data_IF_716397170190
#
_entry.id   IF_716397170190
#
_cell.length_a   1.000
_cell.length_b   1.000
_cell.length_c   1.000
_cell.angle_alpha   90.00
_cell.angle_beta   90.00
_cell.angle_gamma   90.00
#
_symmetry.space_group_name_H-M   'P 1'
#
loop_
_entity.id
_entity.type
_entity.pdbx_description
1 polymer ?
#
# COMPACT_ATOMS: atom_id res chain seq x y z
N UNK A 1 24.09 -29.55 4.13
CA UNK A 1 24.40 -28.23 3.67
C UNK A 1 24.14 -27.19 4.58
N UNK A 2 24.55 -26.08 4.74
CA UNK A 2 24.83 -24.62 4.85
C UNK A 2 24.05 -23.61 3.77
N UNK A 3 22.97 -23.74 4.58
CA UNK A 3 21.67 -22.21 3.52
C UNK A 3 23.03 -21.78 2.44
N UNK A 4 23.62 -21.51 1.67
CA UNK A 4 24.14 -20.57 1.05
C UNK A 4 23.29 -19.01 0.83
N UNK A 5 24.17 -18.07 1.23
CA UNK A 5 23.50 -16.62 1.09
C UNK A 5 23.26 -15.85 -0.48
N UNK A 6 23.41 -16.90 -1.77
CA UNK A 6 23.46 -16.68 -3.00
C UNK A 6 22.08 -17.29 -2.94
N UNK A 7 21.82 -18.39 -2.91
CA UNK A 7 20.28 -19.15 -2.84
C UNK A 7 19.18 -18.55 -1.99
N UNK A 8 19.55 -17.99 -1.12
CA UNK A 8 18.72 -17.65 -0.04
C UNK A 8 18.11 -15.96 -0.86
N UNK A 9 19.12 -15.11 -1.25
CA UNK A 9 18.81 -14.21 -2.22
C UNK A 9 18.07 -14.52 -3.41
N UNK A 10 18.21 -15.48 -4.15
CA UNK A 10 17.84 -15.82 -5.45
C UNK A 10 16.37 -16.45 -5.21
N UNK A 11 15.98 -17.62 -4.00
CA UNK A 11 14.75 -17.68 -3.32
C UNK A 11 13.67 -16.58 -3.11
N UNK A 12 14.28 -15.23 -2.11
CA UNK A 12 13.44 -14.72 -2.55
C UNK A 12 13.25 -13.05 -3.52
N UNK A 13 14.11 -13.65 -4.63
CA UNK A 13 13.83 -12.73 -5.81
C UNK A 13 12.90 -13.21 -6.55
N UNK A 14 12.55 -14.71 -6.65
CA UNK A 14 11.55 -15.60 -7.70
C UNK A 14 9.97 -15.61 -6.66
N UNK A 15 10.46 -15.19 -4.95
CA UNK A 15 8.78 -15.15 -4.40
C UNK A 15 8.47 -13.69 -4.39
N UNK A 16 9.54 -12.94 -4.13
CA UNK A 16 8.93 -11.49 -4.72
C UNK A 16 8.71 -11.48 -6.13
N UNK A 17 9.07 -11.69 -6.90
CA UNK A 17 8.53 -11.74 -8.48
C UNK A 17 7.48 -12.26 -8.97
N UNK A 18 6.94 -13.34 -7.93
CA UNK A 18 6.13 -14.38 -8.28
C UNK A 18 4.38 -13.48 -7.48
N UNK A 19 4.93 -13.28 -6.43
CA UNK A 19 3.61 -11.89 -5.46
C UNK A 19 3.71 -10.60 -6.24
N UNK A 20 4.45 -10.01 -6.78
CA UNK A 20 4.71 -9.02 -8.22
C UNK A 20 3.92 -9.10 -9.15
N UNK A 21 3.84 -10.40 -9.78
CA UNK A 21 2.90 -10.90 -10.85
C UNK A 21 2.13 -10.85 -10.45
N UNK A 22 1.39 -12.22 -9.09
CA UNK A 22 0.25 -12.42 -8.93
C UNK A 22 -0.70 -11.16 -8.89
N UNK A 23 0.32 -9.88 -8.05
CA UNK A 23 -0.51 -8.73 -7.87
C UNK A 23 -1.09 -8.04 -9.19
N UNK A 24 -0.30 -7.87 -10.29
CA UNK A 24 -0.48 -7.70 -11.27
C UNK A 24 -1.61 -8.41 -11.60
N UNK A 25 -1.63 -9.64 -11.97
CA UNK A 25 -2.56 -9.88 -12.74
C UNK A 25 -4.14 -10.07 -11.55
N UNK A 26 -3.87 -9.82 -10.34
CA UNK A 26 -5.11 -9.78 -9.89
C UNK A 26 -6.07 -8.35 -9.63
N UNK A 27 -5.03 -7.24 -9.72
CA UNK A 27 -5.35 -5.97 -10.27
C UNK A 27 -5.04 -5.32 -11.67
N UNK A 28 -5.58 -5.93 -12.76
CA UNK A 28 -5.19 -5.90 -13.67
C UNK A 28 -7.28 -5.38 -14.24
N UNK A 29 -7.29 -3.86 -14.85
CA UNK A 29 -8.19 -3.37 -15.09
C UNK A 29 -9.37 -2.75 -14.23
N UNK A 30 -8.63 -2.77 -12.80
CA UNK A 30 -9.20 -2.16 -11.77
C UNK A 30 -8.86 -0.91 -11.48
N UNK A 31 -9.69 -0.11 -11.34
CA UNK A 31 -9.66 1.78 -11.71
C UNK A 31 -9.18 2.54 -10.39
N UNK A 32 -8.53 1.57 -9.80
CA UNK A 32 -8.51 2.08 -8.21
C UNK A 32 -6.69 2.17 -8.26
N UNK A 33 -5.99 3.94 -7.81
CA UNK A 33 -5.17 4.92 -8.01
C UNK A 33 -4.67 4.20 -6.90
N UNK A 34 -5.12 3.64 -5.65
CA UNK A 34 -4.38 3.02 -4.49
C UNK A 34 -3.70 1.66 -4.69
N UNK A 35 -4.80 1.25 -5.72
CA UNK A 35 -4.07 -0.74 -6.33
C UNK A 35 -3.08 -0.35 -7.83
N UNK A 36 -3.13 0.66 -8.06
CA UNK A 36 -2.50 0.85 -8.82
C UNK A 36 -0.99 1.33 -8.68
N UNK A 37 -1.13 1.88 -7.60
CA UNK A 37 0.59 2.02 -6.95
C UNK A 37 0.78 1.37 -6.26
N UNK A 38 -0.15 0.06 -5.62
CA UNK A 38 0.90 -0.64 -4.76
C UNK A 38 1.20 -1.96 -5.72
N UNK A 39 0.38 -2.41 -7.06
CA UNK A 39 0.83 -3.03 -8.16
C UNK A 39 2.66 -2.05 -8.86
N UNK A 40 2.53 -1.18 -8.67
CA UNK A 40 3.63 -0.46 -9.08
C UNK A 40 4.65 -0.75 -8.50
N UNK A 41 4.53 -0.33 -7.01
CA UNK A 41 6.01 -0.58 -5.75
C UNK A 41 6.05 -2.30 -5.66
N UNK A 42 5.03 -3.24 -5.65
CA UNK A 42 5.41 -4.18 -6.22
C UNK A 42 6.24 -4.99 -6.75
N UNK A 43 6.09 -4.38 -8.41
CA UNK A 43 7.03 -4.19 -9.35
C UNK A 43 8.31 -3.58 -9.47
N UNK A 44 8.41 -2.36 -9.26
CA UNK A 44 9.58 -1.91 -8.86
C UNK A 44 10.31 -2.69 -7.75
N UNK A 45 9.64 -3.46 -6.18
CA UNK A 45 10.63 -3.87 -5.38
C UNK A 45 11.15 -5.36 -6.55
N UNK A 46 10.53 -6.07 -7.40
CA UNK A 46 10.78 -7.05 -7.56
C UNK A 46 11.95 -6.95 -8.64
N UNK A 47 12.01 -5.94 -9.34
CA UNK A 47 12.61 -5.61 -10.47
C UNK A 47 14.38 -4.92 -10.18
N UNK A 48 14.04 -4.45 -8.71
CA UNK A 48 14.88 -3.77 -7.82
C UNK A 48 16.33 -4.96 -6.68
N UNK A 49 15.27 -5.84 -6.61
CA UNK A 49 15.95 -7.33 -6.50
C UNK A 49 16.96 -8.29 -7.45
N UNK A 50 16.15 -8.15 -8.73
CA UNK A 50 16.60 -8.58 -9.67
C UNK A 50 18.05 -7.95 -10.16
N UNK A 51 18.04 -6.52 -10.14
CA UNK A 51 19.05 -5.48 -10.38
C UNK A 51 20.21 -5.85 -8.98
N UNK A 52 19.80 -6.00 -7.65
CA UNK A 52 21.01 -6.21 -6.63
C UNK A 52 21.56 -7.59 -6.94
N UNK A 53 20.58 -8.87 -7.58
CA UNK A 53 21.09 -10.07 -7.58
C UNK A 53 22.17 -9.92 -8.57
N UNK A 54 21.77 -9.09 -9.55
CA UNK A 54 22.94 -9.12 -11.10
C UNK A 54 23.97 -8.13 -10.58
N UNK A 55 23.47 -7.56 -9.96
CA UNK A 55 25.13 -7.23 -9.50
C UNK A 55 26.00 -7.43 -8.87
N UNK A 56 25.75 -8.67 -7.85
CA UNK A 56 26.78 -9.22 -7.50
C UNK A 56 27.63 -10.36 -8.65
N UNK A 57 27.20 -10.32 -9.90
CA UNK A 57 28.20 -10.95 -11.18
C UNK A 57 28.95 -9.95 -11.58
N UNK A 58 28.94 -8.32 -11.56
CA UNK A 58 29.78 -7.47 -11.91
C UNK A 58 30.49 -6.97 -10.83
N UNK A 59 30.91 -7.90 -9.56
CA UNK A 59 31.57 -7.30 -8.66
C UNK A 59 32.85 -6.46 -8.85
N UNK A 60 32.85 -4.89 -7.59
CA UNK A 60 33.79 -4.14 -8.27
C UNK A 60 34.13 -3.28 -9.28
N UNK A 61 33.32 -3.76 -10.40
CA UNK A 61 32.80 -2.73 -11.76
C UNK A 61 32.05 -1.95 -11.71
N UNK A 62 32.10 -0.77 -12.80
CA UNK A 62 30.84 -0.06 -12.52
C UNK A 62 29.37 -0.41 -12.88
N UNK A 63 29.23 -1.73 -13.19
CA UNK A 63 27.98 -2.60 -13.45
C UNK A 63 27.55 -2.96 -12.21
N UNK A 64 28.38 -3.10 -11.46
CA UNK A 64 28.12 -3.08 -9.98
C UNK A 64 27.11 -2.07 -9.10
N UNK A 65 28.47 -0.69 -9.63
CA UNK A 65 27.60 0.51 -8.83
C UNK A 65 26.39 0.63 -10.12
N UNK A 66 26.54 0.35 -10.94
CA UNK A 66 24.96 0.85 -11.39
C UNK A 66 23.94 0.20 -11.03
N UNK A 67 24.11 -1.08 -10.55
CA UNK A 67 23.12 -2.23 -10.77
C UNK A 67 22.12 -2.02 -8.96
N UNK A 68 22.95 -1.60 -8.26
CA UNK A 68 22.82 -1.76 -6.97
C UNK A 68 22.47 -0.59 -7.07
N UNK A 69 23.01 0.53 -7.56
CA UNK A 69 22.20 2.39 -7.30
C UNK A 69 21.14 2.19 -7.54
N UNK A 70 20.47 1.32 -8.93
CA UNK A 70 18.96 1.20 -9.55
C UNK A 70 18.48 0.30 -8.69
N UNK A 71 18.46 -1.02 -8.04
CA UNK A 71 18.40 -1.58 -6.83
C UNK A 71 17.92 -0.82 -5.73
N UNK A 72 18.65 0.43 -5.15
CA UNK A 72 18.53 1.17 -4.32
C UNK A 72 17.41 1.88 -4.52
N UNK A 73 17.14 2.44 -6.01
CA UNK A 73 16.31 3.42 -6.21
C UNK A 73 14.95 2.73 -6.25
N UNK A 74 14.87 1.48 -6.72
CA UNK A 74 13.44 0.61 -6.75
C UNK A 74 13.50 0.39 -5.54
N UNK A 75 13.85 -0.37 -5.22
CA UNK A 75 13.55 -0.15 -3.68
C UNK A 75 12.79 0.37 -2.47
N UNK A 76 13.14 1.72 -2.94
CA UNK A 76 13.04 2.92 -2.17
C UNK A 76 11.90 3.61 -2.55
N UNK A 77 11.75 3.26 -4.12
CA UNK A 77 10.33 3.49 -4.90
C UNK A 77 9.32 2.82 -4.19
N UNK A 78 9.57 1.42 -4.07
CA UNK A 78 8.85 0.50 -3.71
C UNK A 78 7.78 0.84 -2.31
N UNK A 79 8.64 1.50 -1.39
CA UNK A 79 8.15 1.65 -0.41
C UNK A 79 7.44 2.87 -0.29
N UNK A 80 7.91 3.94 -1.22
CA UNK A 80 6.88 5.10 -1.28
C UNK A 80 5.51 4.64 -1.83
N UNK A 81 5.53 4.24 -3.10
CA UNK A 81 4.49 3.93 -3.50
C UNK A 81 3.53 2.80 -2.57
N UNK A 82 3.65 1.82 -1.84
CA UNK A 82 3.17 0.82 -0.94
C UNK A 82 2.79 1.95 -0.05
N UNK A 83 3.28 2.70 0.15
CA UNK A 83 3.28 4.11 1.37
C UNK A 83 1.48 4.96 1.00
N UNK A 84 1.92 5.57 -0.14
CA UNK A 84 1.27 5.77 -1.17
C UNK A 84 -0.25 5.25 -1.28
N UNK A 85 -0.08 4.16 -1.63
CA UNK A 85 -1.54 2.53 -1.55
C UNK A 85 -2.19 3.08 -0.21
N UNK A 86 -1.65 2.81 0.81
CA UNK A 86 -1.94 2.74 2.15
C UNK A 86 -2.72 3.84 2.67
N UNK A 87 -2.14 5.05 2.76
CA UNK A 87 -2.49 6.72 2.53
C UNK A 87 -3.78 6.57 2.24
N UNK A 88 -3.69 6.34 0.76
CA UNK A 88 -5.13 6.10 0.24
C UNK A 88 -6.13 5.42 0.59
N UNK A 89 -5.66 4.22 1.16
CA UNK A 89 -7.13 3.75 1.51
C UNK A 89 -7.29 3.60 2.47
N UNK A 90 -6.71 4.68 3.38
CA UNK A 90 -7.00 5.28 4.55
C UNK A 90 -7.70 6.53 4.45
N UNK A 91 -8.03 7.29 3.62
CA UNK A 91 -8.49 8.44 3.16
C UNK A 91 -7.70 9.45 3.64
N UNK A 92 -6.27 9.08 3.82
CA UNK A 92 -5.12 10.35 4.49
C UNK A 92 -4.78 11.09 2.49
N UNK A 93 -3.90 12.60 3.05
CA UNK A 93 -3.58 13.14 1.42
C UNK A 93 -2.65 12.72 1.39
N UNK A 94 -2.35 12.84 0.21
CA UNK A 94 -1.69 12.49 -0.05
C UNK A 94 0.25 12.51 0.37
N UNK A 95 0.98 11.96 -0.50
CA UNK A 95 2.43 11.49 0.14
C UNK A 95 2.81 13.09 0.15
N UNK A 96 3.59 13.43 1.82
CA UNK A 96 4.69 14.43 1.85
C UNK A 96 5.85 14.60 0.79
N UNK A 97 6.15 15.45 0.08
CA UNK A 97 7.33 15.74 -0.63
C UNK A 97 8.65 15.46 -0.18
N UNK A 98 8.92 15.52 1.19
CA UNK A 98 9.72 15.15 1.67
C UNK A 98 10.04 13.06 1.40
N UNK A 99 9.25 12.81 1.26
CA UNK A 99 9.41 11.29 1.31
C UNK A 99 9.89 10.84 -0.21
N UNK A 100 9.31 11.45 -1.48
CA UNK A 100 9.84 11.37 -2.70
C UNK A 100 11.41 11.79 -2.53
N UNK A 101 11.78 13.32 -1.75
CA UNK A 101 13.13 13.38 -1.95
C UNK A 101 14.26 12.27 -1.23
N UNK A 102 13.46 11.83 -0.39
CA UNK A 102 13.90 10.67 0.51
C UNK A 102 14.42 9.42 -0.45
N UNK A 103 13.38 8.79 -1.19
CA UNK A 103 13.16 8.03 -2.78
C UNK A 103 14.51 8.41 -3.24
N UNK A 104 14.80 9.78 -4.15
CA UNK A 104 15.84 9.82 -5.02
C UNK A 104 17.34 10.56 -4.69
N UNK A 105 17.09 10.93 -2.96
CA UNK A 105 18.29 11.26 -2.22
C UNK A 105 18.98 9.97 -2.18
N UNK A 106 18.23 9.31 -1.85
CA UNK A 106 19.11 7.62 -0.92
C UNK A 106 19.78 6.93 -2.31
N UNK A 107 19.44 6.50 -3.62
CA UNK A 107 20.37 6.53 -4.35
C UNK A 107 21.60 7.20 -5.01
N UNK A 108 21.22 8.04 -4.73
CA UNK A 108 22.60 9.60 -5.11
C UNK A 108 23.73 9.37 -4.28
N UNK A 109 23.01 9.44 -2.72
CA UNK A 109 24.25 9.32 -1.72
C UNK A 109 24.69 7.80 -1.72
N UNK A 110 23.77 6.37 -2.02
CA UNK A 110 24.54 5.31 -2.25
C UNK A 110 25.55 5.08 -3.25
N UNK A 111 25.57 6.13 -4.54
CA UNK A 111 26.14 6.10 -5.71
C UNK A 111 27.59 6.83 -5.08
N UNK A 112 27.42 7.86 -4.43
CA UNK A 112 28.73 8.59 -3.69
C UNK A 112 29.53 7.85 -3.43
N UNK A 113 28.82 7.13 -1.88
CA UNK A 113 29.32 6.60 -0.86
C UNK A 113 30.11 5.09 -1.63
N UNK A 114 29.83 5.12 -2.95
CA UNK A 114 29.51 2.87 -3.17
C UNK A 114 31.31 3.09 -2.87
N UNK A 115 32.42 3.28 -3.02
CA UNK A 115 33.47 2.75 -2.54
C UNK A 115 33.49 2.34 -0.90
N UNK A 116 32.97 3.20 -0.15
CA UNK A 116 33.05 3.39 1.17
C UNK A 116 31.91 2.13 1.79
N UNK A 117 31.97 0.55 1.65
CA UNK A 117 31.34 -0.22 2.72
C UNK A 117 30.36 0.25 3.99
N UNK A 118 31.25 1.09 5.17
CA UNK A 118 30.32 1.09 6.04
C UNK A 118 29.09 1.59 6.02
N UNK A 119 29.65 3.05 5.21
CA UNK A 119 28.89 4.14 4.88
C UNK A 119 27.65 3.57 3.57
N UNK A 120 27.99 2.84 2.93
CA UNK A 120 27.12 2.62 1.74
C UNK A 120 26.25 1.53 2.50
N UNK A 121 26.37 0.45 3.19
CA UNK A 121 25.53 -0.21 4.09
C UNK A 121 24.54 0.46 5.05
N UNK A 122 24.75 1.27 6.32
CA UNK A 122 24.62 1.58 7.43
C UNK A 122 23.70 2.86 6.70
N UNK A 123 23.94 3.59 5.40
CA UNK A 123 23.01 4.80 4.71
C UNK A 123 21.61 3.69 4.13
N UNK A 124 22.13 2.62 3.45
CA UNK A 124 21.14 2.03 2.66
C UNK A 124 20.03 1.26 3.57
N UNK A 125 20.61 0.92 4.49
CA UNK A 125 19.87 -0.42 5.31
C UNK A 125 19.12 1.09 6.37
N UNK A 126 19.74 2.29 6.84
CA UNK A 126 18.95 2.94 7.55
C UNK A 126 18.02 3.98 7.00
N UNK A 127 18.16 4.11 5.82
CA UNK A 127 17.22 4.97 4.87
C UNK A 127 15.89 3.94 4.62
N UNK A 128 16.09 2.90 4.24
CA UNK A 128 14.88 1.66 3.45
C UNK A 128 14.34 1.13 5.37
N UNK A 129 15.49 1.06 5.89
CA UNK A 129 14.86 1.11 7.44
C UNK A 129 13.39 2.20 8.10
N UNK A 130 13.99 3.54 8.04
CA UNK A 130 13.34 4.31 8.15
C UNK A 130 11.94 4.30 7.66
N UNK A 131 12.03 3.98 6.43
CA UNK A 131 10.69 3.99 5.28
C UNK A 131 10.24 2.27 5.61
N UNK A 132 10.32 1.60 6.18
CA UNK A 132 9.85 0.37 6.56
C UNK A 132 9.10 0.85 7.77
N UNK A 133 9.09 1.54 8.48
CA UNK A 133 8.69 1.93 10.19
C UNK A 133 7.55 3.04 9.99
N UNK A 134 8.16 4.25 8.76
CA UNK A 134 6.97 5.15 8.70
C UNK A 134 6.36 4.25 8.15
N UNK A 135 5.64 3.30 6.59
CA UNK A 135 5.07 2.23 6.33
C UNK A 135 4.64 1.88 7.56
N UNK A 136 4.91 1.38 8.96
CA UNK A 136 4.12 0.58 9.78
C UNK A 136 3.64 1.31 10.40
N UNK A 137 4.06 2.03 11.07
CA UNK A 137 3.37 3.50 11.84
C UNK A 137 2.11 4.12 11.27
N UNK A 138 1.81 4.19 9.55
CA UNK A 138 0.79 4.66 9.05
C UNK A 138 -0.36 3.95 8.75
N UNK A 139 0.12 2.63 8.69
CA UNK A 139 -0.32 1.43 8.55
C UNK A 139 -1.31 1.31 9.85
N UNK A 140 -0.80 0.96 10.82
CA UNK A 140 -1.73 0.65 11.98
C UNK A 140 -1.86 2.05 12.70
N UNK A 141 -1.66 3.25 12.44
CA UNK A 141 -2.14 4.35 13.14
C UNK A 141 -3.97 4.62 13.04
N UNK A 142 -3.85 5.25 14.66
CA UNK A 142 -5.34 4.60 14.73
C UNK A 142 -6.40 5.40 14.23
N UNK A 143 -8.10 5.12 14.59
CA UNK A 143 -8.86 6.52 13.70
C UNK A 143 -9.03 6.41 12.39
N UNK A 144 -8.26 5.78 11.84
CA UNK A 144 -8.70 5.66 10.61
C UNK A 144 -9.42 4.54 9.92
N UNK A 145 -9.88 4.69 8.91
CA UNK A 145 -11.24 3.78 8.40
C UNK A 145 -10.24 2.45 7.76
N UNK A 146 -11.44 1.58 7.36
CA UNK A 146 -10.67 -0.28 6.86
C UNK A 146 -10.73 -0.41 7.88
N UNK A 147 -10.14 -1.99 8.04
CA UNK A 147 -10.27 -2.64 8.58
C UNK A 147 -8.54 -3.19 9.65
N UNK A 148 -9.11 -3.69 10.68
CA UNK A 148 -7.66 -3.90 11.02
C UNK A 148 -6.80 -4.85 10.48
N UNK A 149 -7.46 -5.74 9.71
CA UNK A 149 -6.87 -7.07 9.29
C UNK A 149 -5.45 -6.89 8.43
N UNK A 150 -5.78 -6.11 6.97
CA UNK A 150 -5.29 -5.62 6.37
C UNK A 150 -3.98 -4.76 6.62
N UNK A 151 -4.00 -4.15 7.73
CA UNK A 151 -3.72 -2.87 8.83
C UNK A 151 -2.62 -3.55 9.33
N UNK A 152 -2.76 -4.48 10.11
CA UNK A 152 -1.90 -5.32 10.39
C UNK A 152 -1.19 -6.25 9.66
N UNK A 153 -1.58 -7.23 8.88
CA UNK A 153 -0.76 -7.66 8.00
C UNK A 153 0.43 -6.58 7.18
N UNK A 154 0.16 -5.10 6.75
CA UNK A 154 0.98 -4.44 6.20
C UNK A 154 2.26 -4.39 6.95
N UNK A 155 1.60 -3.39 8.39
CA UNK A 155 2.32 -2.87 9.32
C UNK A 155 3.24 -3.44 10.29
N UNK A 156 2.58 -4.67 10.62
CA UNK A 156 3.69 -5.88 11.21
C UNK A 156 4.47 -6.97 10.46
N UNK A 157 4.35 -6.68 8.87
CA UNK A 157 5.41 -7.11 8.24
C UNK A 157 6.32 -6.48 8.23
N UNK A 158 5.85 -4.46 8.01
CA UNK A 158 7.33 -3.64 7.80
C UNK A 158 7.64 -3.65 9.11
N UNK A 159 7.18 -3.41 10.28
CA UNK A 159 7.88 -3.46 12.12
C UNK A 159 8.87 -4.35 11.98
N UNK A 160 8.55 -6.02 11.43
CA UNK A 160 9.77 -6.63 11.60
C UNK A 160 10.70 -6.65 10.58
N UNK A 161 10.82 -6.54 9.64
CA UNK A 161 11.81 -5.93 8.32
C UNK A 161 11.98 -5.00 8.59
N UNK A 162 12.07 -3.92 9.57
CA UNK A 162 12.64 -2.70 9.49
C UNK A 162 13.83 -3.00 10.87
N UNK A 163 13.00 -4.09 11.78
CA UNK A 163 14.29 -4.58 13.03
C UNK A 163 15.70 -5.16 12.46
N UNK A 164 15.30 -6.01 11.07
CA UNK A 164 16.14 -6.77 10.60
C UNK A 164 17.10 -5.68 9.53
N UNK A 165 16.63 -4.90 9.25
CA UNK A 165 17.31 -3.69 8.08
C UNK A 165 18.11 -3.07 9.12
N UNK A 166 17.70 -2.44 10.15
CA UNK A 166 18.53 -1.44 11.40
C UNK A 166 19.55 -2.81 11.55
N UNK A 167 19.42 -4.00 12.03
CA UNK A 167 20.35 -4.80 12.52
C UNK A 167 21.59 -4.72 11.84
N UNK A 168 21.45 -5.59 10.23
CA UNK A 168 22.35 -5.29 9.36
C UNK A 168 23.01 -4.21 8.96
N UNK A 169 22.49 -2.88 8.88
CA UNK A 169 22.80 -1.71 8.60
C UNK A 169 23.81 -1.36 10.16
N UNK A 170 23.53 -1.46 11.34
CA UNK A 170 24.59 -1.47 12.22
C UNK A 170 25.43 -2.28 11.61
N UNK A 171 25.34 -3.65 12.00
CA UNK A 171 26.83 -4.83 11.56
C UNK A 171 27.34 -4.78 10.15
N UNK A 172 26.90 -3.72 9.27
CA UNK A 172 27.46 -3.51 8.17
C UNK A 172 28.10 -2.10 8.36
N UNK A 173 27.81 -1.00 8.85
CA UNK A 173 28.45 -0.17 9.33
C UNK A 173 29.53 0.08 10.14
N UNK A 174 29.61 -1.15 11.65
CA UNK A 174 30.16 -0.60 12.73
C UNK A 174 31.03 -2.08 13.15
N UNK A 175 30.83 -3.20 12.58
CA UNK A 175 31.06 -4.45 12.89
C UNK A 175 31.78 -4.69 11.38
N UNK A 176 32.31 -4.28 10.75
CA UNK A 176 32.92 -4.48 9.28
C UNK A 176 33.73 -6.14 9.21
N UNK A 177 34.37 -6.50 10.14
CA UNK A 177 34.70 -7.27 10.34
C UNK A 177 33.83 -9.01 10.66
N UNK A 178 33.23 -8.53 11.07
CA UNK A 178 31.70 -9.74 11.27
C UNK A 178 30.84 -9.43 9.79
N UNK A 179 31.03 -8.79 9.40
CA UNK A 179 29.71 -8.55 8.41
C UNK A 179 30.31 -7.84 7.37
N UNK A 180 31.59 -8.46 6.49
CA UNK A 180 32.38 -7.64 6.10
C UNK A 180 31.84 -7.75 4.37
N UNK A 181 30.36 -8.28 4.08
CA UNK A 181 29.55 -8.27 2.55
C UNK A 181 28.46 -8.61 3.10
N UNK A 182 27.25 -7.86 1.80
CA UNK A 182 26.08 -8.39 2.07
C UNK A 182 25.50 -9.88 2.22
N UNK A 183 26.80 -10.69 1.62
CA UNK A 183 26.13 -12.19 1.29
C UNK A 183 27.34 -13.04 2.05
N UNK A 184 27.49 -12.49 3.35
CA UNK A 184 28.49 -13.05 4.30
C UNK A 184 27.45 -14.12 5.27
N UNK A 185 27.07 -15.02 5.08
CA UNK A 185 27.04 -15.95 5.67
C UNK A 185 26.98 -15.85 7.59
N UNK A 186 25.54 -15.30 7.91
CA UNK A 186 25.70 -14.35 9.14
C UNK A 186 24.43 -14.84 9.84
N UNK A 187 23.83 -15.44 11.07
CA UNK A 187 22.67 -15.37 11.05
C UNK A 187 21.73 -14.47 10.84
N UNK A 188 22.11 -12.79 10.84
CA UNK A 188 21.00 -12.14 10.61
C UNK A 188 20.68 -12.21 9.06
N UNK A 189 21.46 -12.67 8.47
CA UNK A 189 21.25 -13.24 6.73
C UNK A 189 19.99 -13.77 6.68
N UNK A 190 20.18 -15.38 7.63
CA UNK A 190 19.46 -16.05 7.49
C UNK A 190 17.95 -16.09 7.91
N UNK A 191 17.98 -15.23 9.22
CA UNK A 191 16.54 -14.10 9.62
C UNK A 191 15.97 -13.75 8.69
N UNK A 192 16.56 -12.36 8.21
CA UNK A 192 16.21 -11.46 7.51
C UNK A 192 15.51 -12.49 6.35
N UNK A 193 16.62 -13.22 5.63
CA UNK A 193 15.54 -13.97 4.37
C UNK A 193 14.24 -14.66 4.74
N UNK A 194 14.36 -15.20 5.67
CA UNK A 194 13.41 -16.16 6.16
C UNK A 194 11.87 -14.75 6.49
N UNK A 195 12.32 -13.77 7.26
CA UNK A 195 11.32 -12.96 7.39
C UNK A 195 10.90 -11.83 6.17
N UNK A 196 11.54 -11.73 5.16
CA UNK A 196 11.63 -10.97 3.93
C UNK A 196 10.81 -11.61 3.47
N UNK A 197 10.52 -13.45 3.04
CA UNK A 197 9.43 -14.25 2.39
C UNK A 197 8.58 -14.04 2.98
N UNK A 198 8.35 -14.27 4.39
CA UNK A 198 7.07 -14.42 5.06
C UNK A 198 6.00 -12.87 5.00
N UNK A 199 7.15 -11.53 4.81
CA UNK A 199 6.89 -10.63 4.77
C UNK A 199 6.28 -10.22 3.48
N UNK A 200 7.04 -10.76 2.21
CA UNK A 200 6.42 -9.84 1.37
C UNK A 200 5.18 -11.07 0.94
N UNK A 201 4.87 -12.28 1.28
CA UNK A 201 3.56 -12.91 1.38
C UNK A 201 2.58 -12.27 2.44
N UNK A 202 2.89 -11.77 3.15
CA UNK A 202 1.73 -11.52 4.06
C UNK A 202 1.40 -10.22 3.67
N UNK A 203 2.03 -8.47 3.40
CA UNK A 203 2.32 -7.55 2.72
C UNK A 203 1.04 -7.90 1.13
N UNK A 204 1.43 -8.84 0.12
CA UNK A 204 1.00 -9.53 -0.96
C UNK A 204 -0.99 -9.90 -0.22
N UNK A 205 -0.98 -10.67 0.99
CA UNK A 205 -2.09 -11.24 0.87
C UNK A 205 -3.10 -9.43 1.96
N UNK A 206 -2.33 -8.67 2.60
CA UNK A 206 -2.41 -7.68 3.32
C UNK A 206 -3.51 -6.04 1.70
N UNK A 207 -2.52 -6.20 1.15
CA UNK A 207 -2.91 -5.88 0.04
C UNK A 207 -4.38 -6.13 -0.97
N UNK A 208 -4.27 -7.40 -1.43
CA UNK A 208 -6.05 -7.87 -1.51
C UNK A 208 -6.51 -7.69 -0.74
N UNK A 209 -6.23 -7.92 0.62
CA UNK A 209 -7.63 -7.48 1.36
C UNK A 209 -8.02 -6.17 1.38
N UNK A 210 -7.07 -5.57 1.19
CA UNK A 210 -7.48 -3.56 1.30
C UNK A 210 -7.73 -3.17 0.29
N UNK A 211 -7.74 -3.90 -1.13
CA UNK A 211 -8.63 -3.57 -2.30
C UNK A 211 -9.91 -4.29 -2.63
N UNK A 212 -9.68 -5.49 -1.88
CA UNK A 212 -11.43 -5.90 -1.63
C UNK A 212 -12.26 -5.51 -0.89
N UNK A 213 -11.54 -4.56 0.46
CA UNK A 213 -12.24 -3.85 1.34
C UNK A 213 -12.84 -2.51 0.58
N UNK A 214 -11.51 -2.18 -0.24
CA UNK A 214 -12.32 -0.83 -1.14
C UNK A 214 -13.24 -0.95 -2.01
N UNK A 215 -13.31 -2.07 -3.20
CA UNK A 215 -14.21 -2.64 -3.54
C UNK A 215 -15.55 -2.94 -3.36
N UNK A 216 -15.63 -3.34 -2.01
CA UNK A 216 -16.90 -3.89 -1.00
C UNK A 216 -17.50 -1.94 -0.87
N UNK A 217 -16.88 -1.56 -0.31
CA UNK A 217 -17.07 -0.40 -0.10
C UNK A 217 -17.78 0.96 -1.08
N UNK A 218 -17.42 0.53 -2.36
CA UNK A 218 -17.65 1.08 -3.70
C UNK A 218 -18.82 0.74 -4.14
N UNK A 219 -19.14 -0.89 -4.56
CA UNK A 219 -20.49 -1.50 -4.60
C UNK A 219 -21.56 -1.11 -3.50
N UNK A 220 -21.32 -1.55 -2.09
CA UNK A 220 -22.24 -0.59 -1.47
C UNK A 220 -22.80 1.06 -1.67
N UNK A 221 -22.03 1.87 -1.78
CA UNK A 221 -22.13 3.41 -2.52
C UNK A 221 -23.69 2.84 -3.62
N UNK A 222 -23.11 2.34 -4.29
CA UNK A 222 -23.54 1.94 -5.60
C UNK A 222 -24.91 1.37 -5.26
N UNK A 223 -25.34 0.49 -4.25
CA UNK A 223 -26.44 -0.25 -4.14
C UNK A 223 -27.14 0.77 -2.50
N UNK A 224 -26.58 2.04 -2.27
CA UNK A 224 -27.35 2.60 -1.10
C UNK A 224 -28.03 4.09 -2.11
N UNK A 225 -27.86 4.58 -3.25
CA UNK A 225 -27.90 5.78 -3.71
C UNK A 225 -28.97 5.05 -4.99
N UNK A 226 -29.95 6.21 -5.19
CA UNK A 226 -31.04 5.51 -6.25
C UNK A 226 -30.42 6.29 -7.79
N UNK A 227 -30.54 5.58 -8.83
CA UNK A 227 -29.46 5.97 -10.12
C UNK A 227 -29.77 7.25 -10.54
N UNK A 228 -31.11 7.54 -10.50
CA UNK A 228 -31.46 8.78 -11.19
C UNK A 228 -31.26 9.92 -10.24
N UNK A 229 -31.94 9.83 -9.13
CA UNK A 229 -31.70 11.21 -8.03
C UNK A 229 -30.60 11.27 -7.27
N UNK A 230 -29.68 10.24 -7.39
CA UNK A 230 -28.36 10.00 -6.50
C UNK A 230 -28.76 10.40 -5.14
N UNK A 231 -30.12 10.53 -4.12
CA UNK A 231 -30.49 10.14 -3.09
C UNK A 231 -30.54 8.33 -2.44
N UNK A 232 -31.01 9.05 -1.65
CA UNK A 232 -30.90 7.19 -0.70
C UNK A 232 -32.05 6.42 -1.20
N UNK A 233 -31.49 5.47 -1.65
CA UNK A 233 -33.05 4.75 -2.39
C UNK A 233 -33.65 3.92 -0.85
N UNK A 234 -34.40 3.87 -1.01
CA UNK A 234 -35.55 3.36 -0.35
C UNK A 234 -35.16 2.49 0.56
N UNK A 235 -34.67 1.15 0.51
CA UNK A 235 -33.14 0.27 1.31
C UNK A 235 -32.79 1.32 2.21
N UNK A 236 -31.87 1.75 1.79
CA UNK A 236 -30.98 2.90 2.60
C UNK A 236 -31.60 3.94 3.36
N UNK A 237 -32.43 4.84 3.08
CA UNK A 237 -33.13 5.56 3.84
C UNK A 237 -33.97 4.85 4.67
N UNK A 238 -34.59 3.57 4.86
CA UNK A 238 -35.34 2.78 5.74
C UNK A 238 -34.56 2.39 6.91
N UNK A 239 -33.12 1.68 6.64
CA UNK A 239 -31.77 1.26 7.43
C UNK A 239 -31.34 2.57 8.49
N UNK A 240 -31.08 4.04 7.39
CA UNK A 240 -31.21 5.39 8.26
C UNK A 240 -31.99 5.81 9.20
N UNK A 241 -33.28 5.95 8.55
CA UNK A 241 -34.33 6.22 9.78
C UNK A 241 -34.48 5.72 11.28
N UNK A 242 -34.54 3.59 10.96
CA UNK A 242 -34.64 3.16 12.04
C UNK A 242 -33.39 3.40 12.80
N UNK A 243 -32.17 3.87 12.75
CA UNK A 243 -30.82 4.11 13.44
C UNK A 243 -31.27 5.35 14.10
N UNK A 244 -31.87 6.39 13.11
CA UNK A 244 -32.20 7.68 13.54
C UNK A 244 -33.04 8.18 14.66
N UNK A 245 -34.05 6.91 14.26
CA UNK A 245 -35.36 6.66 15.23
C UNK A 245 -34.89 6.06 16.84
N UNK A 246 -33.77 5.25 16.67
CA UNK A 246 -33.08 4.49 17.86
C UNK A 246 -32.35 5.70 18.82
N UNK A 247 -31.66 6.24 17.96
CA UNK A 247 -31.05 7.08 18.71
C UNK A 247 -31.80 8.67 19.32
N UNK A 248 -32.61 9.22 18.23
CA UNK A 248 -33.66 9.99 18.92
C UNK A 248 -34.35 9.68 20.29
N UNK A 249 -34.96 8.38 20.25
CA UNK A 249 -35.56 8.21 21.70
C UNK A 249 -34.19 7.44 22.43
N UNK A 250 -33.64 6.98 22.39
CA UNK A 250 -32.42 6.75 23.34
C UNK A 250 -31.69 8.38 24.14
N UNK A 251 -31.64 9.31 23.29
CA UNK A 251 -30.88 10.52 24.01
C UNK A 251 -32.65 11.74 24.45
N UNK A 252 -33.32 11.43 23.56
CA UNK A 252 -34.90 12.05 24.05
C UNK A 252 -34.76 13.35 22.98
N UNK A 253 -33.74 13.00 21.30
CA UNK A 253 -34.05 14.43 20.67
C UNK A 253 -35.18 14.54 20.38
N UNK A 254 -36.18 15.32 19.48
CA UNK A 254 -36.46 15.49 19.01
C UNK A 254 -36.54 15.00 17.50
N UNK A 255 -37.38 14.48 16.40
CA UNK A 255 -37.13 14.05 14.94
C UNK A 255 -38.43 14.39 14.60
N UNK A 256 -38.12 14.81 13.50
CA UNK A 256 -39.22 15.41 12.02
C UNK A 256 -39.27 14.80 10.73
N UNK A 257 -40.06 13.76 10.32
CA UNK A 257 -40.21 13.12 9.04
C UNK A 257 -40.99 13.79 8.58
N UNK A 258 -40.29 14.41 7.14
CA UNK A 258 -41.38 14.62 6.17
C UNK A 258 -41.55 14.03 4.87
N UNK A 259 -42.62 13.72 4.51
CA UNK A 259 -42.85 13.04 3.01
C UNK A 259 -43.59 14.21 2.17
N UNK A 260 -42.57 14.03 1.06
CA UNK A 260 -43.07 14.68 -0.33
C UNK A 260 -43.24 14.20 -1.02
N UNK A 261 -44.54 14.31 -1.90
CA UNK A 261 -44.91 13.85 -2.98
C UNK A 261 -45.18 14.72 -4.37
N UNK A 262 -44.93 14.54 -5.83
CA UNK A 262 -44.75 15.37 -6.81
C UNK A 262 -46.00 15.35 -7.32
N UNK A 263 -47.17 16.84 -7.03
CA UNK A 263 -48.35 16.68 -7.59
C UNK A 263 -48.40 17.02 -8.96
N UNK A 264 -49.21 15.97 -9.88
CA UNK A 264 -49.81 15.75 -10.78
C UNK A 264 -48.45 15.33 -12.08
N UNK A 265 -47.51 14.55 -11.34
CA UNK A 265 -46.25 13.97 -12.12
C UNK A 265 -46.52 12.98 -12.80
N UNK A 266 -47.32 12.30 -12.87
CA UNK A 266 -48.20 11.62 -14.30
C UNK A 266 -48.40 12.33 -15.25
N UNK A 267 -49.18 13.55 -15.34
CA UNK A 267 -49.08 14.59 -16.19
C UNK A 267 -47.81 15.24 -16.89
N UNK A 268 -46.82 15.64 -16.37
CA UNK A 268 -45.45 16.00 -16.50
C UNK A 268 -44.95 14.89 -17.86
N UNK A 269 -45.53 13.21 -17.42
CA UNK A 269 -44.82 12.32 -17.79
C UNK A 269 -45.53 12.52 -19.35
N UNK A 270 -46.71 12.38 -19.02
CA UNK A 270 -47.85 12.31 -20.09
C UNK A 270 -48.11 13.39 -20.96
N UNK A 271 -47.56 14.54 -20.89
CA UNK A 271 -47.07 15.66 -21.62
C UNK A 271 -45.93 16.29 -22.51
N UNK A 272 -45.49 15.61 -21.93
CA UNK A 272 -43.69 16.41 -22.20
C UNK A 272 -42.30 15.00 -22.30
N UNK A 273 -43.16 14.29 -21.63
CA UNK A 273 -42.58 12.49 -22.03
C UNK A 273 -41.14 12.15 -21.01
N UNK A 274 -41.00 11.16 -20.54
CA UNK A 274 -40.15 10.32 -19.43
C UNK A 274 -38.99 11.04 -19.31
N UNK A 275 -38.29 11.52 -20.36
CA UNK A 275 -36.73 12.60 -19.87
C UNK A 275 -37.26 14.08 -18.86
N UNK A 276 -38.64 14.32 -19.24
CA UNK A 276 -38.92 15.84 -18.39
C UNK A 276 -39.58 15.04 -16.94
N UNK A 277 -40.13 13.76 -16.90
CA UNK A 277 -40.04 13.31 -15.44
C UNK A 277 -38.81 13.41 -14.93
N UNK A 278 -38.51 12.55 -15.52
CA UNK A 278 -36.35 12.05 -14.91
C UNK A 278 -36.40 14.05 -14.32
N UNK A 279 -36.23 14.49 -15.09
CA UNK A 279 -35.03 15.71 -14.79
C UNK A 279 -36.24 16.26 -13.61
N UNK A 280 -37.52 16.47 -13.61
CA UNK A 280 -38.39 17.16 -12.47
C UNK A 280 -38.34 16.31 -10.76
N UNK A 281 -38.07 14.77 -10.80
CA UNK A 281 -37.96 13.83 -10.00
C UNK A 281 -35.91 14.73 -9.47
N UNK A 282 -35.23 14.63 -10.33
CA UNK A 282 -34.02 15.41 -10.06
C UNK A 282 -33.42 16.58 -9.22
N UNK A 283 -34.65 17.54 -9.48
CA UNK A 283 -34.71 18.96 -9.39
C UNK A 283 -35.27 18.90 -8.09
N UNK A 284 -36.24 17.69 -7.33
CA UNK A 284 -36.87 17.70 -5.89
C UNK A 284 -36.42 16.71 -5.14
N UNK A 285 -35.14 16.05 -5.91
CA UNK A 285 -34.41 15.23 -4.60
C UNK A 285 -33.02 16.01 -3.82
#
# INVERSE_FOLDING_TARGET
MPLDSLTLMIVYTVNVTAVAFGLSVALLGQGSRAALCAQAGALAQAIGWICLVASGFFRDTWGDQLLSTLAMLLMSLSLALLLQAVRKWRGSPCLPRALYLAALGMPLLYALGFHHYPWRVGLANGVIGAQMLWLAAEAIRPGAPGSWRWRSLIGGSMAALALVTFWRGVLGAFFTELYPTFATPHPVNLIGSLLNNAATVLTGIGVLAAFREEAEAQLKTLAITDGLTQVLNRRAWSERAELQLSDAKRYGHPMIMLMIDLDHFKQINDRRGHATGDQALQLTA
#
